data_IF_486684964966
#
_entry.id   IF_486684964966
#
_cell.length_a   1.000
_cell.length_b   1.000
_cell.length_c   1.000
_cell.angle_alpha   90.00
_cell.angle_beta   90.00
_cell.angle_gamma   90.00
#
_symmetry.space_group_name_H-M   'P 1'
#
loop_
_entity.id
_entity.type
_entity.pdbx_description
1 polymer ?
#
# COMPACT_ATOMS: atom_id res chain seq x y z
N UNK A 1 -31.63 31.30 -74.25
CA UNK A 1 -31.25 31.77 -72.91
C UNK A 1 -31.96 30.98 -71.88
N UNK A 2 -31.83 31.13 -70.56
CA UNK A 2 -30.72 31.11 -69.70
C UNK A 2 -30.76 30.79 -68.41
N UNK A 3 -29.82 29.73 -68.16
CA UNK A 3 -29.80 29.34 -66.59
C UNK A 3 -30.37 29.55 -65.40
N UNK A 4 -31.04 28.16 -64.77
CA UNK A 4 -31.48 27.82 -63.83
C UNK A 4 -30.44 26.55 -63.16
N UNK A 5 -29.30 27.93 -62.48
CA UNK A 5 -28.30 27.16 -62.00
C UNK A 5 -27.42 27.85 -61.08
N UNK A 6 -28.51 28.48 -59.56
CA UNK A 6 -27.55 29.46 -58.89
C UNK A 6 -28.80 29.41 -57.41
N UNK A 7 -29.47 28.73 -56.95
CA UNK A 7 -29.67 29.02 -55.35
C UNK A 7 -29.73 27.67 -54.82
N UNK A 8 -29.56 26.14 -55.31
CA UNK A 8 -29.08 25.34 -54.31
C UNK A 8 -27.33 25.40 -53.36
N UNK A 9 -27.22 25.59 -53.78
CA UNK A 9 -25.79 25.84 -53.10
C UNK A 9 -25.03 27.30 -51.87
N UNK A 10 -26.64 27.61 -51.89
CA UNK A 10 -26.61 29.25 -50.53
C UNK A 10 -27.20 28.17 -49.69
N UNK A 11 -27.91 27.35 -49.97
CA UNK A 11 -28.71 26.53 -48.68
C UNK A 11 -27.91 25.90 -47.99
N UNK A 12 -27.48 24.98 -48.97
CA UNK A 12 -26.19 24.33 -48.27
C UNK A 12 -25.03 24.44 -47.45
N UNK A 13 -24.78 25.59 -48.06
CA UNK A 13 -23.33 26.48 -47.19
C UNK A 13 -24.15 27.13 -45.88
N UNK A 14 -25.50 27.73 -45.69
CA UNK A 14 -26.45 27.74 -44.41
C UNK A 14 -26.39 27.05 -43.25
N UNK A 15 -26.70 26.12 -44.02
CA UNK A 15 -26.96 24.26 -43.30
C UNK A 15 -25.56 23.96 -42.39
N UNK A 16 -24.65 24.29 -43.10
CA UNK A 16 -23.17 23.71 -42.75
C UNK A 16 -22.54 24.92 -41.72
N UNK A 17 -22.97 25.93 -41.33
CA UNK A 17 -22.39 27.01 -40.47
C UNK A 17 -22.89 27.27 -39.28
N UNK A 18 -24.46 26.37 -38.73
CA UNK A 18 -25.04 26.37 -37.80
C UNK A 18 -24.45 24.75 -37.07
N UNK A 19 -23.49 24.28 -37.72
CA UNK A 19 -23.17 22.76 -37.01
C UNK A 19 -22.03 23.24 -36.49
N UNK A 20 -21.12 24.18 -36.82
CA UNK A 20 -20.06 24.15 -36.72
C UNK A 20 -20.17 25.26 -35.16
N UNK A 21 -21.22 25.78 -35.04
CA UNK A 21 -20.90 26.43 -33.83
C UNK A 21 -21.44 26.16 -32.72
N UNK A 22 -22.02 24.60 -32.59
CA UNK A 22 -22.30 23.53 -31.84
C UNK A 22 -21.33 23.03 -30.68
N UNK A 23 -20.18 23.18 -31.32
CA UNK A 23 -19.29 22.41 -30.24
C UNK A 23 -18.28 23.24 -29.23
N UNK A 24 -18.94 24.19 -29.10
CA UNK A 24 -18.07 25.22 -27.73
C UNK A 24 -19.22 24.77 -27.02
N UNK A 25 -18.86 23.43 -26.18
CA UNK A 25 -19.49 23.06 -24.91
C UNK A 25 -18.64 24.21 -24.23
N UNK A 26 -19.03 24.53 -22.98
CA UNK A 26 -18.37 25.21 -22.02
C UNK A 26 -17.66 24.24 -20.89
N UNK A 27 -16.22 24.16 -21.18
CA UNK A 27 -16.27 22.88 -20.25
C UNK A 27 -16.05 22.81 -18.93
N UNK A 28 -17.32 21.81 -18.64
CA UNK A 28 -18.10 21.00 -17.11
C UNK A 28 -16.42 20.70 -16.76
N UNK A 29 -15.61 21.51 -15.96
CA UNK A 29 -15.11 21.59 -15.48
C UNK A 29 -15.81 20.29 -14.28
N UNK A 30 -16.07 18.91 -14.59
CA UNK A 30 -16.23 17.86 -13.51
C UNK A 30 -15.41 19.06 -12.48
N UNK A 31 -16.02 18.82 -10.93
CA UNK A 31 -14.99 19.36 -10.19
C UNK A 31 -13.98 17.82 -9.82
N UNK A 32 -13.16 18.01 -9.73
CA UNK A 32 -11.68 17.35 -9.71
C UNK A 32 -12.04 16.53 -8.59
N UNK A 33 -13.06 15.21 -8.47
CA UNK A 33 -12.77 14.60 -7.31
C UNK A 33 -12.13 15.01 -6.68
N UNK A 34 -11.96 15.63 -5.18
CA UNK A 34 -11.08 16.19 -4.69
C UNK A 34 -11.03 14.64 -3.60
N UNK A 35 -10.20 13.18 -4.39
CA UNK A 35 -9.77 12.49 -3.38
C UNK A 35 -9.11 12.84 -2.56
N UNK A 36 -9.80 13.02 -1.36
CA UNK A 36 -9.52 13.31 -0.22
C UNK A 36 -9.32 11.92 0.14
N UNK A 37 -7.65 12.06 0.38
CA UNK A 37 -6.74 10.84 0.82
C UNK A 37 -7.67 10.01 1.79
N UNK A 38 -8.19 8.88 1.57
CA UNK A 38 -8.67 8.73 2.90
C UNK A 38 -8.01 8.73 4.25
N UNK A 39 -8.21 9.09 4.91
CA UNK A 39 -7.34 9.14 6.19
C UNK A 39 -7.27 8.10 6.44
N UNK A 40 -5.52 7.62 6.01
CA UNK A 40 -4.37 6.22 5.68
C UNK A 40 -5.13 5.70 7.08
N UNK A 41 -6.73 4.46 6.75
CA UNK A 41 -6.92 4.29 7.83
C UNK A 41 -6.90 2.87 7.53
N UNK A 42 -6.17 1.87 8.09
CA UNK A 42 -5.73 0.66 7.52
C UNK A 42 -7.20 -0.44 7.55
N UNK A 43 -7.35 -1.08 6.96
CA UNK A 43 -8.37 -2.31 6.41
C UNK A 43 -8.11 -2.51 7.83
N UNK A 44 -9.94 -3.01 8.68
CA UNK A 44 -10.21 -3.55 9.82
C UNK A 44 -9.59 -5.19 9.47
N UNK A 45 -9.66 -5.80 8.56
CA UNK A 45 -9.44 -7.03 8.11
C UNK A 45 -7.97 -7.12 8.42
N UNK A 46 -7.14 -6.14 7.80
CA UNK A 46 -6.13 -6.41 8.52
C UNK A 46 -5.28 -6.30 10.10
N UNK A 47 -5.96 -5.57 10.55
CA UNK A 47 -5.76 -5.07 11.75
C UNK A 47 -6.02 -6.49 12.93
N UNK A 48 -7.23 -7.19 12.40
CA UNK A 48 -7.65 -8.46 12.86
C UNK A 48 -6.25 -9.45 12.79
N UNK A 49 -6.17 -9.58 11.38
CA UNK A 49 -4.69 -10.44 11.53
C UNK A 49 -3.98 -10.41 12.06
N UNK A 50 -3.12 -9.21 12.06
CA UNK A 50 -2.41 -8.69 13.18
C UNK A 50 -2.50 -9.13 14.74
N UNK A 51 -3.80 -8.68 15.19
CA UNK A 51 -4.29 -9.10 15.97
C UNK A 51 -4.59 -11.11 16.81
N UNK A 52 -4.66 -11.53 15.64
CA UNK A 52 -4.34 -13.19 15.29
C UNK A 52 -3.27 -13.02 15.51
N UNK A 53 -2.44 -13.07 14.47
CA UNK A 53 -1.14 -13.22 14.59
C UNK A 53 -0.58 -13.35 16.05
N UNK A 54 -0.67 -12.05 16.55
CA UNK A 54 -0.31 -12.17 18.22
C UNK A 54 -0.44 -12.50 18.91
N UNK A 55 -1.90 -13.47 18.71
CA UNK A 55 -2.82 -14.31 19.90
C UNK A 55 -1.62 -15.53 19.68
N UNK A 56 -1.48 -16.38 18.40
CA UNK A 56 -1.00 -17.20 18.26
C UNK A 56 0.45 -17.22 18.52
N UNK A 57 0.99 -16.41 18.26
CA UNK A 57 2.52 -15.85 18.42
C UNK A 57 2.39 -16.57 20.25
N UNK A 58 1.69 -15.66 20.83
CA UNK A 58 2.04 -15.89 22.43
C UNK A 58 0.83 -17.55 22.60
N UNK A 59 0.22 -18.12 21.79
CA UNK A 59 0.12 -19.55 22.26
C UNK A 59 1.46 -20.61 21.93
N UNK A 60 2.35 -19.75 20.87
CA UNK A 60 3.85 -20.85 20.51
C UNK A 60 2.99 -21.30 19.13
N UNK A 61 2.15 -21.10 18.20
CA UNK A 61 1.49 -21.45 16.93
C UNK A 61 2.00 -20.61 16.35
N UNK A 62 3.28 -20.87 15.80
CA UNK A 62 4.86 -19.83 15.08
C UNK A 62 4.21 -19.86 13.83
N UNK A 63 3.71 -21.35 13.01
CA UNK A 63 3.19 -21.52 11.72
C UNK A 63 2.24 -20.41 11.47
N UNK A 64 1.04 -20.74 12.23
CA UNK A 64 -0.30 -19.37 12.02
C UNK A 64 0.08 -18.30 12.03
N UNK A 65 0.84 -17.87 12.92
CA UNK A 65 1.35 -16.11 13.48
C UNK A 65 2.16 -16.03 11.85
N UNK A 66 2.98 -16.78 11.85
CA UNK A 66 3.89 -16.22 10.65
C UNK A 66 2.75 -16.29 9.12
N UNK A 67 1.78 -16.71 9.28
CA UNK A 67 0.99 -16.64 7.81
C UNK A 67 -0.20 -15.40 8.04
N UNK A 68 -0.53 -14.93 9.32
CA UNK A 68 -1.33 -14.20 9.94
C UNK A 68 -0.37 -12.66 9.43
N UNK A 69 1.00 -12.73 10.41
CA UNK A 69 1.25 -11.39 10.33
C UNK A 69 2.11 -11.03 8.52
N UNK A 70 2.14 -12.22 7.68
CA UNK A 70 2.53 -11.62 6.34
C UNK A 70 1.11 -11.39 5.27
N UNK A 71 0.02 -11.49 5.65
CA UNK A 71 -1.53 -11.41 5.25
C UNK A 71 -1.23 -9.63 5.79
N UNK A 72 -1.17 -9.72 7.39
CA UNK A 72 -1.08 -8.02 8.08
C UNK A 72 0.04 -7.11 7.34
N UNK A 73 0.69 -7.25 6.99
CA UNK A 73 2.38 -6.73 6.89
C UNK A 73 1.72 -6.43 5.09
N UNK A 74 1.18 -6.97 4.48
CA UNK A 74 0.31 -6.42 2.77
C UNK A 74 -0.38 -5.18 3.01
N UNK A 75 -1.21 -5.10 4.37
CA UNK A 75 -2.24 -4.44 4.53
C UNK A 75 -1.59 -2.84 5.20
N UNK A 76 -0.47 -3.09 5.55
CA UNK A 76 0.04 -2.27 6.15
C UNK A 76 1.05 -1.18 5.55
N UNK A 77 1.53 -1.74 4.35
CA UNK A 77 2.30 -0.75 3.29
C UNK A 77 2.39 0.94 3.30
N UNK A 78 1.50 1.19 3.90
CA UNK A 78 1.16 2.88 3.70
C UNK A 78 1.27 3.23 5.20
N UNK A 79 1.18 2.27 6.29
CA UNK A 79 1.62 2.45 7.47
C UNK A 79 2.31 2.16 8.53
N UNK A 80 3.18 3.20 8.42
CA UNK A 80 4.80 2.59 8.48
C UNK A 80 5.33 2.16 9.94
N UNK A 81 4.52 2.94 10.75
CA UNK A 81 4.49 2.35 12.08
C UNK A 81 4.43 0.88 12.86
N UNK A 82 2.77 0.41 12.02
CA UNK A 82 2.41 -1.14 11.86
C UNK A 82 2.97 -1.82 11.44
N UNK A 83 3.47 -1.42 10.16
CA UNK A 83 4.72 -2.57 8.81
C UNK A 83 5.84 -2.59 9.79
N UNK A 84 6.28 -1.70 10.50
CA UNK A 84 7.63 -2.16 11.56
C UNK A 84 7.48 -3.11 12.86
N UNK A 85 6.45 -2.78 13.73
CA UNK A 85 5.61 -3.88 14.75
C UNK A 85 5.57 -5.24 13.40
N UNK A 86 4.78 -5.64 12.62
CA UNK A 86 4.93 -6.22 11.93
C UNK A 86 5.81 -7.00 11.40
N UNK A 87 6.47 -6.45 10.89
CA UNK A 87 7.90 -6.89 10.22
C UNK A 87 9.09 -7.95 11.14
N UNK A 88 9.19 -7.06 12.94
CA UNK A 88 9.53 -7.54 14.00
C UNK A 88 9.30 -9.17 14.44
N UNK A 89 7.23 -9.03 14.61
CA UNK A 89 6.82 -10.04 14.94
C UNK A 89 7.28 -11.17 13.61
N UNK A 90 7.34 -10.62 12.55
CA UNK A 90 7.40 -11.69 11.08
C UNK A 90 9.37 -12.51 11.36
N UNK A 91 10.34 -11.49 12.04
CA UNK A 91 11.27 -11.56 11.95
C UNK A 91 11.61 -12.41 12.94
N UNK A 92 10.89 -12.31 13.90
CA UNK A 92 11.28 -13.29 15.35
C UNK A 92 10.13 -14.73 15.35
N UNK A 93 8.91 -14.18 14.57
CA UNK A 93 8.36 -15.41 13.95
C UNK A 93 9.61 -17.17 12.95
N UNK A 94 9.86 -16.10 12.03
CA UNK A 94 10.72 -17.24 11.55
C UNK A 94 11.89 -17.51 11.81
N UNK A 95 12.48 -16.84 12.54
CA UNK A 95 13.41 -17.52 13.60
C UNK A 95 13.48 -18.53 14.57
N UNK A 96 12.39 -18.14 15.20
CA UNK A 96 11.45 -19.51 16.25
C UNK A 96 11.09 -20.56 15.15
N UNK A 97 10.96 -20.76 13.95
CA UNK A 97 10.56 -21.50 12.85
C UNK A 97 12.09 -21.96 12.34
N UNK A 98 13.33 -21.42 12.39
CA UNK A 98 14.79 -22.19 11.92
C UNK A 98 14.48 -21.50 10.20
N UNK A 99 13.74 -20.33 9.93
CA UNK A 99 13.73 -20.01 8.38
C UNK A 99 14.43 -19.11 8.08
N UNK A 100 16.04 -19.07 8.02
CA UNK A 100 17.00 -18.07 8.26
C UNK A 100 16.53 -17.34 6.93
N UNK A 101 15.98 -17.67 5.67
CA UNK A 101 16.08 -16.44 4.25
C UNK A 101 14.63 -15.47 4.58
N UNK A 102 14.22 -16.21 5.32
CA UNK A 102 12.47 -15.14 5.54
C UNK A 102 13.49 -14.39 6.70
N UNK A 103 13.66 -14.65 8.03
CA UNK A 103 14.92 -13.89 8.60
C UNK A 103 15.45 -13.03 8.04
N UNK A 104 16.52 -12.70 6.96
CA UNK A 104 17.08 -12.32 5.96
C UNK A 104 16.12 -10.92 5.34
N UNK A 105 15.60 -11.63 4.74
CA UNK A 105 14.39 -11.28 3.79
C UNK A 105 13.68 -9.65 4.96
N UNK A 106 13.01 -10.58 6.21
CA UNK A 106 12.72 -9.49 6.81
C UNK A 106 13.37 -8.55 7.46
N UNK A 107 14.64 -8.70 7.78
CA UNK A 107 15.80 -7.41 8.21
C UNK A 107 16.27 -6.24 7.56
N UNK A 108 16.36 -7.27 6.05
CA UNK A 108 16.39 -6.18 4.64
C UNK A 108 15.27 -5.29 4.36
N UNK A 109 14.11 -5.92 4.20
CA UNK A 109 13.13 -4.81 4.03
C UNK A 109 12.87 -3.74 5.65
N UNK A 110 13.03 -4.24 7.36
CA UNK A 110 13.24 -2.66 7.75
C UNK A 110 14.32 -1.98 7.55
N UNK A 111 15.50 -2.20 7.23
CA UNK A 111 16.73 -1.53 6.76
C UNK A 111 16.09 -0.43 5.57
N UNK A 112 15.99 -1.52 4.21
CA UNK A 112 15.24 -0.83 2.66
C UNK A 112 13.94 0.32 3.10
N UNK A 113 13.54 0.25 4.21
CA UNK A 113 12.06 0.95 4.66
C UNK A 113 12.39 1.85 5.78
N UNK A 114 13.81 1.84 5.92
CA UNK A 114 13.93 2.98 7.36
C UNK A 114 12.95 2.58 8.66
N UNK A 115 12.46 1.27 8.88
CA UNK A 115 11.90 1.19 9.71
C UNK A 115 12.29 1.24 11.39
N UNK A 116 13.55 1.35 10.83
CA UNK A 116 14.49 1.18 12.39
C UNK A 116 14.10 2.01 13.83
N UNK A 117 13.46 3.26 13.41
CA UNK A 117 13.49 4.64 14.38
C UNK A 117 11.85 4.08 14.72
N UNK A 118 11.07 3.69 13.83
CA UNK A 118 10.02 3.62 14.26
C UNK A 118 9.46 2.41 14.76
N UNK A 119 10.51 1.03 14.69
CA UNK A 119 10.51 0.02 15.54
C UNK A 119 11.02 0.66 17.03
N UNK A 120 11.61 1.23 17.41
CA UNK A 120 12.53 1.77 18.68
C UNK A 120 11.49 2.70 19.24
N UNK A 121 10.76 3.46 18.94
CA UNK A 121 9.66 4.67 19.39
C UNK A 121 8.79 3.57 19.58
N UNK A 122 8.00 2.57 18.50
CA UNK A 122 7.04 1.71 19.21
C UNK A 122 6.50 0.97 20.68
N UNK A 123 5.82 0.92 20.74
CA UNK A 123 4.88 0.08 22.38
C UNK A 123 4.77 -1.45 21.95
N UNK A 124 5.61 -1.66 21.25
CA UNK A 124 6.18 -3.14 21.22
C UNK A 124 6.39 -3.70 22.69
N UNK A 125 5.96 -5.11 23.10
CA UNK A 125 6.95 -5.66 24.49
C UNK A 125 8.43 -5.57 24.24
N UNK A 126 8.84 -5.34 25.50
CA UNK A 126 10.16 -5.67 25.78
C UNK A 126 10.78 -6.47 25.34
N UNK A 127 10.50 -7.90 25.94
CA UNK A 127 10.96 -9.29 25.73
C UNK A 127 11.02 -9.45 24.44
N UNK A 128 10.22 -8.88 23.29
CA UNK A 128 9.79 -9.01 21.71
C UNK A 128 10.97 -7.96 21.30
N UNK A 129 11.30 -7.42 21.66
CA UNK A 129 12.47 -6.48 21.40
C UNK A 129 13.78 -6.61 21.61
N UNK A 130 14.33 -7.07 22.93
CA UNK A 130 15.52 -7.67 23.05
C UNK A 130 15.42 -9.04 22.30
N UNK A 131 14.11 -10.18 22.19
CA UNK A 131 15.08 -10.99 21.06
C UNK A 131 15.10 -10.66 19.67
N UNK A 132 14.02 -9.73 19.32
CA UNK A 132 14.37 -9.18 17.67
C UNK A 132 16.25 -8.37 17.77
N UNK A 133 16.62 -7.81 18.79
CA UNK A 133 17.61 -6.76 18.64
C UNK A 133 18.99 -8.32 18.84
N UNK A 134 18.74 -9.70 19.50
CA UNK A 134 19.51 -10.50 19.61
C UNK A 134 19.68 -11.31 18.00
N UNK A 135 18.65 -11.21 17.52
CA UNK A 135 18.43 -11.84 16.09
C UNK A 135 19.05 -10.85 15.28
N UNK A 136 18.92 -9.68 15.46
CA UNK A 136 19.83 -8.98 14.48
C UNK A 136 21.28 -8.47 14.18
N UNK A 137 21.83 -9.15 15.53
CA UNK A 137 22.92 -9.06 15.87
C UNK A 137 23.92 -10.34 15.48
N UNK A 138 22.90 -11.23 15.87
CA UNK A 138 23.12 -12.53 15.16
C UNK A 138 23.78 -12.67 13.94
N UNK A 139 22.43 -12.12 12.62
CA UNK A 139 22.58 -11.65 11.22
C UNK A 139 23.72 -10.69 10.49
N UNK A 140 23.66 -10.10 11.72
CA UNK A 140 24.46 -8.75 11.18
C UNK A 140 26.35 -9.34 11.29
N UNK A 141 26.52 -10.35 12.21
CA UNK A 141 27.56 -10.76 12.49
C UNK A 141 27.71 -11.65 11.62
N UNK A 142 27.25 -12.31 10.85
CA UNK A 142 27.49 -13.43 9.67
C UNK A 142 27.60 -12.43 8.31
N UNK A 143 27.32 -11.29 7.90
CA UNK A 143 27.28 -10.62 6.66
C UNK A 143 28.90 -10.18 6.88
N UNK A 144 29.59 -10.49 8.18
CA UNK A 144 31.15 -9.55 7.79
C UNK A 144 32.36 -10.53 7.56
#
# INVERSE_FOLDING_TARGET
>A
MRTREFNSMKLIKALFLVIIFSLFLPGNILPAQQIKSPNSQVDPFYLRLFDEGQQAFRRGEMEEALEDFKLAAFGFLDAPDLLGKTLVYLTVTAYNLKKNDLVEHYLKEITRLKLNKKILDSNLPSELKEQFAKIQSTFNGLNG
#
